data_IF_605779348075
#
_entry.id   IF_605779348075
#
_cell.length_a   1.000
_cell.length_b   1.000
_cell.length_c   1.000
_cell.angle_alpha   90.00
_cell.angle_beta   90.00
_cell.angle_gamma   90.00
#
_symmetry.space_group_name_H-M   'P 1'
#
loop_
_entity.id
_entity.type
_entity.pdbx_description
1 polymer ?
#
# COMPACT_ATOMS: atom_id res chain seq x y z
N UNK A 1 -1.61 15.54 6.18
CA UNK A 1 -1.28 16.24 4.77
C UNK A 1 -0.48 17.75 5.05
N UNK A 2 0.73 17.88 4.60
CA UNK A 2 0.84 19.12 4.76
C UNK A 2 0.67 20.45 3.57
N UNK A 3 1.30 21.64 3.72
CA UNK A 3 0.65 22.49 3.26
C UNK A 3 1.21 22.59 2.07
N UNK A 4 0.00 22.35 0.84
CA UNK A 4 0.58 21.70 -0.83
C UNK A 4 1.22 23.84 -1.07
N UNK A 5 2.15 23.32 -2.17
CA UNK A 5 2.62 24.54 -2.73
C UNK A 5 2.35 25.41 -3.39
N UNK A 6 2.13 27.08 -3.06
CA UNK A 6 1.64 27.98 -3.89
C UNK A 6 1.39 27.71 -5.73
N UNK A 7 2.11 27.22 -5.61
CA UNK A 7 2.24 26.63 -7.80
C UNK A 7 1.31 25.46 -7.68
N UNK A 8 1.04 24.67 -6.98
CA UNK A 8 0.32 23.49 -7.16
C UNK A 8 -1.28 23.95 -7.01
N UNK A 9 -1.57 24.76 -5.89
CA UNK A 9 -2.92 25.69 -5.64
C UNK A 9 -3.62 26.47 -6.64
N UNK A 10 -2.41 27.25 -7.52
CA UNK A 10 -2.77 28.22 -8.69
C UNK A 10 -2.62 27.21 -10.03
N UNK A 11 -2.09 26.20 -10.05
CA UNK A 11 -2.41 24.88 -11.33
C UNK A 11 -3.67 24.36 -10.82
N UNK A 12 -3.91 23.92 -9.85
CA UNK A 12 -5.31 23.19 -9.57
C UNK A 12 -6.01 24.02 -8.08
N UNK A 13 -6.62 24.71 -8.29
CA UNK A 13 -7.52 25.17 -7.00
C UNK A 13 -8.13 24.45 -6.24
N UNK A 14 -8.54 23.64 -6.50
CA UNK A 14 -9.72 22.57 -5.63
C UNK A 14 -8.40 22.00 -4.60
N UNK A 15 -7.59 21.97 -4.60
CA UNK A 15 -5.96 21.50 -4.61
C UNK A 15 -6.42 19.77 -4.51
N UNK A 16 -6.96 19.24 -5.06
CA UNK A 16 -7.68 17.47 -5.73
C UNK A 16 -6.44 17.12 -5.97
N UNK A 17 -6.27 15.42 -6.31
CA UNK A 17 -5.06 15.36 -7.28
C UNK A 17 -5.98 14.35 -7.68
N UNK A 18 -5.07 13.23 -9.14
CA UNK A 18 -3.82 13.90 -9.57
C UNK A 18 -4.42 15.36 -10.90
N UNK A 19 -2.96 15.70 -10.96
CA UNK A 19 -2.48 16.56 -11.88
C UNK A 19 -1.56 16.06 -13.06
N UNK A 20 -1.92 16.33 -14.09
CA UNK A 20 -0.45 15.85 -14.83
C UNK A 20 -0.62 17.32 -15.67
N UNK A 21 0.80 17.40 -16.50
CA UNK A 21 1.22 18.30 -17.59
C UNK A 21 1.44 17.51 -19.02
N UNK A 22 0.86 17.56 -19.74
CA UNK A 22 1.11 16.40 -21.02
C UNK A 22 0.96 17.85 -22.07
N UNK A 23 2.37 17.85 -22.83
CA UNK A 23 2.85 18.71 -23.92
C UNK A 23 2.34 20.06 -23.61
N UNK A 24 3.11 20.53 -22.42
CA UNK A 24 2.07 21.96 -21.93
C UNK A 24 1.10 22.17 -21.40
N UNK A 25 -0.28 21.11 -21.97
CA UNK A 25 -0.93 21.47 -21.36
C UNK A 25 -2.03 21.12 -19.69
N UNK A 26 -2.40 21.67 -19.25
CA UNK A 26 -2.64 21.10 -17.97
C UNK A 26 -4.17 20.05 -17.55
N UNK A 27 -3.71 18.73 -17.09
CA UNK A 27 -4.87 17.91 -16.86
C UNK A 27 -5.67 18.28 -15.54
N UNK A 28 -6.72 18.05 -14.73
CA UNK A 28 -6.62 18.50 -12.91
C UNK A 28 -7.70 17.17 -13.22
N UNK A 29 -8.40 16.52 -13.84
CA UNK A 29 -9.12 15.05 -13.47
C UNK A 29 -8.34 13.74 -14.14
N UNK A 30 -8.60 12.89 -12.88
CA UNK A 30 -7.71 11.32 -13.31
C UNK A 30 -8.75 10.59 -14.72
N UNK A 31 -9.38 11.00 -15.18
CA UNK A 31 -10.20 10.89 -16.01
C UNK A 31 -10.09 11.56 -17.47
N UNK A 32 -9.60 12.89 -17.70
CA UNK A 32 -9.31 13.37 -18.26
C UNK A 32 -8.00 13.22 -18.66
N UNK A 33 -7.09 12.94 -17.69
CA UNK A 33 -5.56 12.13 -18.11
C UNK A 33 -5.50 10.99 -18.66
N UNK A 34 -6.24 9.70 -18.40
CA UNK A 34 -6.13 8.32 -18.77
C UNK A 34 -6.90 8.33 -20.04
N UNK A 35 -8.10 9.19 -20.39
CA UNK A 35 -8.48 9.13 -21.86
C UNK A 35 -7.47 9.83 -23.07
N UNK A 36 -6.80 11.14 -22.75
CA UNK A 36 -5.59 11.70 -22.98
C UNK A 36 -4.55 10.76 -23.63
N UNK A 37 -3.97 10.15 -22.27
CA UNK A 37 -2.77 9.39 -22.40
C UNK A 37 -3.35 8.10 -23.78
N UNK A 38 -4.26 7.85 -23.68
CA UNK A 38 -5.27 6.95 -24.68
C UNK A 38 -4.96 6.96 -26.47
N UNK A 39 -5.39 8.45 -26.05
CA UNK A 39 -5.38 8.80 -27.36
C UNK A 39 -4.56 9.59 -28.16
N UNK A 40 -3.39 9.98 -27.32
CA UNK A 40 -2.22 10.62 -28.06
C UNK A 40 -1.17 9.78 -27.63
N UNK A 41 -0.86 8.35 -26.71
CA UNK A 41 0.49 7.44 -26.93
C UNK A 41 -0.04 6.48 -27.85
N UNK A 42 1.14 7.06 -29.05
CA UNK A 42 0.74 5.17 -30.30
C UNK A 42 1.61 4.26 -29.82
N UNK A 43 0.79 3.03 -30.48
CA UNK A 43 2.36 1.73 -30.01
C UNK A 43 1.96 0.60 -29.13
N UNK A 44 0.85 1.30 -28.39
CA UNK A 44 0.32 -0.27 -27.34
C UNK A 44 -1.18 -0.54 -27.63
N UNK A 45 -1.48 -1.68 -27.40
CA UNK A 45 -2.63 -2.30 -27.08
C UNK A 45 -3.40 -1.33 -26.58
N UNK A 46 -5.20 -0.75 -27.65
CA UNK A 46 -5.81 -0.04 -27.30
C UNK A 46 -6.76 -0.28 -25.75
N UNK A 47 -7.03 0.47 -25.14
CA UNK A 47 -7.72 -0.13 -23.54
C UNK A 47 -9.18 0.19 -23.60
N UNK A 48 -9.56 1.16 -24.52
CA UNK A 48 -10.70 1.63 -24.62
C UNK A 48 -11.15 0.59 -26.23
N UNK A 49 -12.51 -0.35 -25.96
CA UNK A 49 -12.77 -1.12 -27.23
C UNK A 49 -13.13 0.36 -28.13
N UNK A 50 -13.23 0.09 -29.39
CA UNK A 50 -13.78 0.59 -30.50
C UNK A 50 -15.12 0.06 -30.98
N UNK A 51 -15.77 -1.31 -30.34
CA UNK A 51 -16.95 -1.58 -30.67
C UNK A 51 -18.36 -0.82 -29.75
N UNK A 52 -19.14 -0.26 -30.38
CA UNK A 52 -20.43 -0.02 -29.58
C UNK A 52 -21.20 -0.70 -28.54
N UNK A 53 -20.92 -1.98 -29.00
CA UNK A 53 -21.77 -2.81 -28.05
C UNK A 53 -20.77 -2.86 -26.56
N UNK A 54 -19.55 -3.06 -27.04
CA UNK A 54 -18.60 -3.00 -25.83
C UNK A 54 -18.48 -1.43 -25.19
N UNK A 55 -18.75 -0.58 -25.73
CA UNK A 55 -18.97 1.09 -25.67
C UNK A 55 -19.88 1.05 -24.12
N UNK A 56 -21.36 0.41 -24.31
CA UNK A 56 -22.04 0.01 -23.45
C UNK A 56 -22.01 -0.93 -22.32
N UNK A 57 -21.29 -1.61 -22.72
CA UNK A 57 -20.60 -2.72 -21.58
C UNK A 57 -19.84 -1.98 -20.42
N UNK A 58 -18.66 -1.32 -21.40
CA UNK A 58 -17.67 -0.77 -20.70
C UNK A 58 -18.62 0.55 -19.62
N UNK A 59 -19.35 1.26 -20.07
CA UNK A 59 -20.28 2.06 -19.13
C UNK A 59 -21.57 1.55 -17.82
N UNK A 60 -21.57 0.63 -18.28
CA UNK A 60 -22.27 -0.39 -17.22
C UNK A 60 -21.44 -0.95 -15.87
N UNK A 61 -20.05 -1.29 -16.37
CA UNK A 61 -18.62 -1.57 -15.96
C UNK A 61 -18.49 -0.52 -15.18
N UNK A 62 -18.21 0.56 -15.17
CA UNK A 62 -17.86 1.87 -14.74
C UNK A 62 -18.85 2.65 -13.64
N UNK A 63 -19.85 2.32 -14.24
CA UNK A 63 -21.24 2.55 -12.98
C UNK A 63 -21.31 1.31 -11.82
N UNK A 64 -20.66 0.62 -12.14
CA UNK A 64 -20.80 -0.79 -11.09
C UNK A 64 -19.14 -0.34 -10.23
N UNK A 65 -18.20 -0.02 -11.06
CA UNK A 65 -16.67 0.69 -10.09
C UNK A 65 -17.58 1.38 -9.32
N UNK A 66 -18.07 2.51 -9.09
CA UNK A 66 -18.68 3.53 -8.53
C UNK A 66 -19.63 3.43 -7.52
N UNK A 67 -20.31 1.79 -7.77
CA UNK A 67 -20.73 1.23 -6.33
C UNK A 67 -20.09 0.61 -5.96
N UNK A 68 -19.69 -0.54 -6.03
CA UNK A 68 -18.62 -0.56 -5.52
C UNK A 68 -17.50 0.19 -4.73
N UNK A 69 -17.05 1.40 -5.07
CA UNK A 69 -16.51 2.31 -4.36
C UNK A 69 -17.08 3.18 -3.39
N UNK A 70 -18.39 3.18 -3.28
CA UNK A 70 -19.40 4.12 -2.57
C UNK A 70 -19.84 2.88 -1.50
N UNK A 71 -20.06 1.76 -1.47
CA UNK A 71 -20.48 0.73 -0.65
C UNK A 71 -19.12 0.01 0.23
N UNK A 72 -17.89 0.27 -0.52
CA UNK A 72 -16.73 -0.05 0.29
C UNK A 72 -16.72 0.87 1.51
N UNK A 73 -16.28 2.02 0.96
CA UNK A 73 -16.29 3.20 1.73
C UNK A 73 -17.42 3.42 2.26
N UNK A 74 -18.56 3.46 2.36
CA UNK A 74 -19.65 3.27 3.46
C UNK A 74 -19.34 2.53 4.59
N UNK A 75 -18.92 0.96 4.14
CA UNK A 75 -18.50 -0.02 5.54
C UNK A 75 -17.16 0.34 6.11
N UNK A 76 -16.62 1.20 5.11
CA UNK A 76 -15.14 1.12 5.80
C UNK A 76 -14.80 2.15 7.03
N UNK A 77 -15.69 3.31 6.66
CA UNK A 77 -16.08 4.09 7.82
C UNK A 77 -16.72 4.49 8.41
N UNK A 78 -17.71 3.34 8.81
CA UNK A 78 -18.36 2.87 9.24
C UNK A 78 -18.50 2.29 10.57
N UNK A 79 -18.41 3.43 11.68
CA UNK A 79 -18.70 2.45 13.08
C UNK A 79 -19.36 0.85 13.63
N UNK A 80 -18.98 0.24 14.76
CA UNK A 80 -19.67 -0.66 15.03
C UNK A 80 -20.86 -0.22 15.10
N UNK A 81 -22.08 -1.08 14.91
CA UNK A 81 -23.91 -0.47 15.28
C UNK A 81 -24.69 -1.21 14.77
N UNK A 82 -25.88 -0.62 14.87
CA UNK A 82 -27.18 -1.16 14.28
C UNK A 82 -27.48 -1.06 12.25
N UNK A 83 -26.09 0.04 12.05
CA UNK A 83 -26.11 0.05 10.81
C UNK A 83 -25.00 -0.34 9.96
N UNK A 84 -23.92 -1.17 11.08
CA UNK A 84 -22.28 -1.50 10.42
C UNK A 84 -23.29 -3.02 9.41
N UNK A 85 -24.13 -3.62 9.79
CA UNK A 85 -24.44 -4.56 9.39
C UNK A 85 -25.41 -4.41 8.11
N UNK A 86 -26.29 -3.36 7.64
CA UNK A 86 -26.92 -3.18 6.24
C UNK A 86 -25.61 -2.87 4.83
N UNK A 87 -24.63 -2.30 5.66
CA UNK A 87 -23.25 -1.54 5.16
C UNK A 87 -22.61 -2.59 4.40
N UNK A 88 -21.97 -3.71 5.58
CA UNK A 88 -21.83 -4.89 5.35
C UNK A 88 -22.32 -5.17 4.09
N UNK A 89 -23.82 -5.74 4.04
CA UNK A 89 -24.74 -6.28 3.51
C UNK A 89 -24.48 -5.84 1.66
N UNK A 90 -24.72 -4.39 1.68
CA UNK A 90 -24.23 -3.90 0.39
C UNK A 90 -23.07 -3.50 -0.32
N UNK A 91 -21.73 -3.74 0.72
CA UNK A 91 -20.67 -4.05 -0.04
C UNK A 91 -20.45 -5.84 -0.69
N UNK A 92 -21.36 -6.59 0.37
CA UNK A 92 -20.94 -8.30 -0.27
C UNK A 92 -22.26 -8.05 -1.20
N UNK A 93 -22.59 -7.09 -1.35
CA UNK A 93 -23.85 -7.15 -3.02
C UNK A 93 -23.16 -6.78 -4.02
N UNK A 94 -22.57 -5.25 -3.86
CA UNK A 94 -21.11 -4.91 -4.57
C UNK A 94 -20.88 -5.84 -5.28
N UNK A 95 -19.61 -6.48 -4.40
CA UNK A 95 -18.44 -7.49 -5.07
C UNK A 95 -18.88 -8.25 -5.10
N UNK A 96 -20.22 -9.28 -5.13
CA UNK A 96 -21.03 -10.17 -5.62
C UNK A 96 -21.07 -9.78 -7.23
N UNK A 97 -21.70 -8.61 -7.86
CA UNK A 97 -21.64 -8.23 -8.73
C UNK A 97 -20.47 -7.76 -9.75
N UNK A 98 -19.72 -7.66 -8.69
CA UNK A 98 -17.96 -7.58 -9.28
C UNK A 98 -17.81 -8.90 -9.70
N UNK A 99 -17.68 -9.70 -9.08
CA UNK A 99 -17.18 -11.46 -8.91
C UNK A 99 -18.12 -11.90 -10.61
N UNK A 100 -19.53 -11.45 -10.37
CA UNK A 100 -20.49 -11.63 -11.93
C UNK A 100 -19.87 -11.10 -12.71
N UNK A 101 -19.69 -10.04 -13.09
CA UNK A 101 -19.08 -9.43 -13.94
C UNK A 101 -17.64 -10.23 -15.01
N UNK A 102 -16.80 -10.10 -14.14
CA UNK A 102 -15.53 -10.89 -14.28
C UNK A 102 -16.09 -12.68 -15.01
N UNK A 103 -16.78 -13.11 -13.76
CA UNK A 103 -17.54 -14.72 -14.42
C UNK A 103 -17.93 -14.39 -15.89
N UNK A 104 -18.47 -13.28 -16.08
CA UNK A 104 -19.03 -13.55 -17.35
C UNK A 104 -17.87 -13.76 -18.53
N UNK A 105 -16.98 -13.64 -18.40
CA UNK A 105 -16.24 -13.24 -19.48
C UNK A 105 -14.99 -14.33 -18.94
N UNK A 106 -14.92 -15.09 -18.08
CA UNK A 106 -13.88 -16.10 -17.67
C UNK A 106 -13.18 -16.72 -18.59
N UNK A 107 -14.34 -17.19 -19.36
CA UNK A 107 -13.97 -18.26 -20.10
C UNK A 107 -12.90 -17.75 -21.63
N UNK A 108 -12.93 -16.09 -21.99
CA UNK A 108 -11.94 -15.37 -22.42
C UNK A 108 -10.75 -15.26 -22.09
N UNK A 109 -10.95 -15.00 -20.85
CA UNK A 109 -9.52 -14.47 -19.49
C UNK A 109 -10.38 -13.88 -18.75
N UNK A 110 -9.26 -13.15 -17.91
CA UNK A 110 -8.96 -12.80 -16.42
C UNK A 110 -9.46 -11.67 -16.31
N UNK A 111 -9.73 -10.88 -17.34
CA UNK A 111 -10.23 -9.08 -17.09
C UNK A 111 -11.42 -9.05 -17.36
N UNK A 112 -12.11 -7.82 -17.16
CA UNK A 112 -13.37 -7.52 -17.33
C UNK A 112 -13.89 -7.49 -18.60
N UNK A 113 -13.16 -7.85 -19.78
CA UNK A 113 -13.79 -7.42 -21.26
C UNK A 113 -12.72 -9.02 -22.00
N UNK A 114 -12.31 -9.55 -21.17
CA UNK A 114 -11.57 -11.36 -21.37
C UNK A 114 -10.03 -11.19 -21.52
N UNK A 115 -9.57 -11.05 -22.33
CA UNK A 115 -8.46 -11.82 -22.58
C UNK A 115 -7.25 -10.57 -21.84
N UNK A 116 -7.47 -9.50 -23.07
CA UNK A 116 -6.80 -8.28 -22.25
C UNK A 116 -7.20 -7.34 -21.58
N UNK A 117 -5.92 -6.73 -20.53
CA UNK A 117 -6.35 -5.69 -19.93
C UNK A 117 -7.10 -4.36 -20.66
N UNK A 118 -7.71 -4.06 -19.94
CA UNK A 118 -9.07 -2.66 -20.32
C UNK A 118 -8.58 -1.50 -19.28
N UNK A 119 -9.15 -0.49 -20.29
CA UNK A 119 -9.66 0.84 -18.93
C UNK A 119 -9.99 0.23 -17.81
N UNK A 120 -11.47 -0.57 -18.13
CA UNK A 120 -12.38 -1.09 -16.94
C UNK A 120 -11.35 -1.52 -15.57
N UNK A 121 -10.62 -2.41 -16.09
CA UNK A 121 -9.59 -2.96 -14.91
C UNK A 121 -8.65 -1.84 -14.53
N UNK A 122 -8.11 -1.12 -15.29
CA UNK A 122 -7.42 0.01 -14.57
C UNK A 122 -8.55 1.09 -13.56
N UNK A 123 -9.37 1.10 -14.11
CA UNK A 123 -10.82 1.87 -13.06
C UNK A 123 -10.72 1.62 -11.87
N UNK A 124 -11.24 -0.07 -11.88
CA UNK A 124 -11.39 -0.60 -10.72
C UNK A 124 -10.51 -0.89 -10.00
N UNK A 125 -8.73 -1.41 -10.66
CA UNK A 125 -7.66 -1.59 -9.39
C UNK A 125 -7.38 -1.04 -8.29
N UNK A 126 -7.37 0.19 -8.39
CA UNK A 126 -7.62 0.85 -7.16
C UNK A 126 -8.13 0.74 -5.86
N UNK A 127 -9.42 0.57 -6.45
CA UNK A 127 -10.73 0.51 -5.37
C UNK A 127 -10.97 -1.42 -5.03
N UNK A 128 -10.09 -1.81 -5.66
CA UNK A 128 -10.38 -3.64 -5.62
C UNK A 128 -8.90 -3.80 -4.39
N UNK A 129 -7.81 -2.82 -4.66
CA UNK A 129 -6.63 -3.14 -4.43
C UNK A 129 -6.88 -2.45 -2.63
N UNK A 130 -7.30 -1.31 -2.89
CA UNK A 130 -7.84 -0.33 -1.03
C UNK A 130 -8.68 -1.16 -0.56
N UNK A 131 -10.16 -1.72 -0.91
CA UNK A 131 -10.92 -2.51 -0.19
C UNK A 131 -10.45 -3.52 0.03
N UNK A 132 -9.26 -4.18 -0.51
CA UNK A 132 -8.68 -5.89 -0.23
C UNK A 132 -7.99 -5.37 1.32
N UNK A 133 -7.29 -4.46 1.29
CA UNK A 133 -5.90 -3.93 2.25
C UNK A 133 -7.09 -3.50 3.70
N UNK A 134 -7.59 -2.71 3.37
CA UNK A 134 -8.35 -1.95 4.83
C UNK A 134 -9.69 -2.56 4.98
N UNK A 135 -10.48 -3.53 4.02
CA UNK A 135 -11.56 -4.57 4.65
C UNK A 135 -10.66 -5.61 5.63
N UNK A 136 -9.38 -6.22 5.14
CA UNK A 136 -9.26 -7.22 6.31
C UNK A 136 -8.66 -6.63 7.31
N UNK A 137 -7.54 -5.19 7.23
CA UNK A 137 -7.28 -4.81 8.34
C UNK A 137 -8.20 -4.42 9.21
N UNK A 138 -9.14 -3.58 8.74
CA UNK A 138 -10.28 -2.88 9.78
C UNK A 138 -11.51 -3.17 10.25
N UNK A 139 -12.18 -5.07 9.13
CA UNK A 139 -13.31 -5.77 9.26
C UNK A 139 -13.03 -6.92 9.22
N UNK A 140 -11.87 -7.55 9.30
CA UNK A 140 -11.25 -8.64 9.20
C UNK A 140 -12.28 -9.89 8.11
N UNK A 141 -12.39 -8.81 6.97
CA UNK A 141 -13.11 -9.22 5.67
C UNK A 141 -12.44 -9.39 4.42
N UNK A 142 -12.04 -10.53 4.32
CA UNK A 142 -11.11 -11.16 3.21
C UNK A 142 -11.52 -11.89 2.09
N UNK A 143 -11.39 -10.97 0.90
CA UNK A 143 -12.02 -11.22 -0.21
C UNK A 143 -11.01 -11.47 -1.41
N UNK A 144 -9.63 -11.37 -1.32
CA UNK A 144 -8.19 -11.84 -2.37
C UNK A 144 -7.33 -12.35 -0.59
N UNK A 145 -7.47 -13.34 -1.16
CA UNK A 145 -6.63 -14.91 -0.16
C UNK A 145 -5.31 -15.20 -1.05
N UNK A 146 -4.48 -16.12 0.19
CA UNK A 146 -3.56 -17.08 -0.52
C UNK A 146 -4.45 -18.46 -1.36
N UNK A 147 -3.66 -19.26 -1.68
CA UNK A 147 -3.96 -20.51 -2.51
C UNK A 147 -5.06 -21.20 -1.60
N UNK A 148 -6.17 -21.97 -2.20
CA UNK A 148 -7.20 -22.69 -1.12
C UNK A 148 -7.30 -22.05 -0.02
N UNK A 149 -7.44 -20.56 0.21
CA UNK A 149 -8.21 -19.68 1.16
C UNK A 149 -9.50 -19.31 0.85
N UNK A 150 -10.48 -19.95 1.78
CA UNK A 150 -12.00 -19.53 1.74
C UNK A 150 -12.44 -18.52 1.22
N UNK A 151 -11.90 -17.23 0.94
CA UNK A 151 -11.64 -16.21 -0.14
C UNK A 151 -11.72 -16.30 -1.35
N UNK A 152 -10.65 -17.22 -1.76
CA UNK A 152 -10.61 -17.54 -3.24
C UNK A 152 -11.86 -18.70 -3.94
N UNK A 153 -12.26 -19.73 -2.91
CA UNK A 153 -13.79 -20.07 -3.52
C UNK A 153 -14.51 -19.29 -3.19
N UNK A 154 -14.98 -18.12 -2.58
CA UNK A 154 -16.03 -17.65 -2.68
C UNK A 154 -16.25 -16.13 -3.53
N UNK A 155 -14.71 -15.99 -4.32
CA UNK A 155 -14.44 -15.28 -4.94
C UNK A 155 -13.56 -15.48 -6.08
N UNK A 156 -13.50 -16.31 -6.81
CA UNK A 156 -12.61 -17.06 -7.55
C UNK A 156 -12.03 -16.37 -9.25
N UNK A 157 -13.03 -15.35 -9.53
CA UNK A 157 -13.22 -14.31 -10.62
C UNK A 157 -12.15 -13.02 -10.07
N UNK A 158 -12.43 -12.62 -8.98
CA UNK A 158 -11.93 -11.32 -8.73
C UNK A 158 -10.25 -11.74 -8.11
N UNK A 159 -10.17 -12.97 -7.49
CA UNK A 159 -8.84 -13.85 -7.32
C UNK A 159 -7.93 -13.97 -8.54
N UNK A 160 -8.74 -14.66 -9.95
CA UNK A 160 -8.46 -14.56 -10.77
C UNK A 160 -7.37 -13.32 -11.63
N UNK A 161 -8.69 -12.79 -11.70
CA UNK A 161 -8.43 -10.39 -11.82
C UNK A 161 -7.14 -10.19 -11.58
N UNK A 162 -6.90 -10.75 -9.98
CA UNK A 162 -5.76 -10.02 -9.39
C UNK A 162 -4.30 -11.13 -9.63
N UNK A 163 -4.50 -12.29 -9.66
CA UNK A 163 -3.39 -13.33 -10.29
C UNK A 163 -2.68 -12.20 -11.94
N UNK A 164 -3.75 -12.20 -12.30
CA UNK A 164 -3.59 -11.59 -13.91
C UNK A 164 -3.03 -10.13 -13.77
N UNK A 165 -3.64 -9.01 -13.10
CA UNK A 165 -3.20 -7.69 -12.94
C UNK A 165 -2.07 -8.10 -12.11
N UNK A 166 -1.43 -9.07 -11.31
CA UNK A 166 -0.35 -9.09 -10.92
C UNK A 166 0.67 -9.76 -11.30
N UNK A 167 0.10 -10.36 -12.47
CA UNK A 167 1.74 -10.69 -13.57
C UNK A 167 2.11 -9.13 -14.23
N UNK A 168 1.44 -8.31 -14.34
CA UNK A 168 1.80 -6.88 -15.11
C UNK A 168 2.91 -6.41 -14.73
N UNK A 169 3.93 -6.25 -15.27
CA UNK A 169 4.89 -4.94 -15.05
C UNK A 169 4.29 -3.82 -14.45
N UNK A 170 3.81 -2.98 -15.54
CA UNK A 170 3.05 -2.10 -14.94
C UNK A 170 2.46 -1.83 -13.93
N UNK A 171 1.41 -3.02 -13.36
CA UNK A 171 0.79 -2.93 -12.20
C UNK A 171 1.45 -3.34 -10.97
N UNK A 172 2.56 -4.37 -11.13
CA UNK A 172 3.53 -4.75 -9.88
C UNK A 172 4.38 -2.84 -9.23
N UNK A 173 4.37 -2.36 -10.41
CA UNK A 173 5.31 -1.50 -10.11
C UNK A 173 4.48 -0.34 -9.56
N UNK A 174 2.82 -0.42 -9.85
CA UNK A 174 2.33 0.91 -9.20
C UNK A 174 1.43 0.75 -7.91
N UNK A 175 0.94 -0.81 -7.69
CA UNK A 175 0.53 -1.69 -6.76
C UNK A 175 1.07 -1.31 -5.34
N UNK A 176 0.29 -1.02 -4.17
CA UNK A 176 0.94 -0.51 -2.88
C UNK A 176 0.44 -2.31 -2.02
N UNK A 177 0.64 -2.42 -0.76
CA UNK A 177 0.99 -3.40 -0.09
C UNK A 177 -0.69 -2.69 1.14
N UNK A 178 -0.59 -4.22 2.05
CA UNK A 178 -2.19 -3.99 2.92
C UNK A 178 -1.47 -2.52 3.92
N UNK A 179 -0.33 -3.36 3.88
CA UNK A 179 -0.06 -2.00 5.31
C UNK A 179 -0.43 -0.54 4.82
N UNK A 180 0.45 -0.06 4.15
CA UNK A 180 0.66 1.38 3.03
C UNK A 180 -1.04 1.91 3.15
N UNK A 181 -2.13 0.68 2.69
CA UNK A 181 -3.42 0.74 2.09
C UNK A 181 -3.99 1.30 3.63
N UNK A 182 -3.93 0.60 4.72
CA UNK A 182 -4.68 0.56 5.73
C UNK A 182 -4.20 1.96 6.17
N UNK A 183 -3.33 2.48 6.46
CA UNK A 183 -2.40 3.57 7.36
C UNK A 183 -2.84 4.84 6.53
N UNK A 184 -2.79 4.67 5.11
CA UNK A 184 -3.31 6.34 4.53
C UNK A 184 -4.45 6.65 4.23
N UNK A 185 -5.41 5.42 4.34
CA UNK A 185 -6.70 5.62 4.30
C UNK A 185 -7.71 6.57 5.45
N UNK A 186 -7.46 6.35 6.64
CA UNK A 186 -7.73 6.91 7.96
C UNK A 186 -7.67 8.40 7.86
N UNK A 187 -6.83 9.33 7.97
CA UNK A 187 -6.55 10.15 7.86
C UNK A 187 -7.19 10.86 6.42
N UNK A 188 -7.40 10.27 5.03
CA UNK A 188 -8.22 10.75 4.06
C UNK A 188 -9.57 10.85 4.03
N UNK A 189 -9.63 10.25 5.01
CA UNK A 189 -11.19 9.91 4.83
C UNK A 189 -12.07 10.42 6.33
N UNK A 190 -11.58 10.66 7.32
CA UNK A 190 -11.96 11.10 8.93
C UNK A 190 -12.32 9.93 9.47
N UNK A 191 -11.06 8.48 9.46
CA UNK A 191 -11.59 7.61 10.26
C UNK A 191 -12.22 6.44 9.72
N UNK A 192 -11.37 5.15 10.16
CA UNK A 192 -11.93 4.04 9.70
C UNK A 192 -12.53 3.08 11.14
N UNK A 193 -13.39 2.49 10.95
CA UNK A 193 -14.06 2.21 12.19
C UNK A 193 -13.18 0.33 12.37
N UNK A 194 -12.39 0.56 13.36
CA UNK A 194 -11.42 -0.35 13.86
C UNK A 194 -12.22 -1.54 14.51
N UNK A 195 -12.65 -3.13 13.83
CA UNK A 195 -13.33 -3.91 14.45
C UNK A 195 -12.62 -5.48 14.71
N UNK A 196 -11.48 -5.65 14.06
CA UNK A 196 -10.55 -6.70 13.64
C UNK A 196 -9.01 -6.38 14.12
N UNK A 197 -8.70 -6.35 15.68
CA UNK A 197 -7.59 -5.92 15.96
C UNK A 197 -6.56 -7.00 15.71
N UNK A 198 -7.17 -8.94 15.59
CA UNK A 198 -6.03 -9.59 15.60
C UNK A 198 -5.35 -9.27 13.94
N UNK A 199 -6.53 -8.68 12.97
CA UNK A 199 -5.77 -8.87 12.02
C UNK A 199 -4.86 -7.60 11.78
N UNK A 200 -5.24 -6.48 12.01
CA UNK A 200 -4.70 -5.37 12.39
C UNK A 200 -2.94 -5.18 12.78
N UNK A 201 -3.10 -6.10 14.12
CA UNK A 201 -1.94 -6.12 14.98
C UNK A 201 -1.13 -7.32 13.74
N UNK A 202 -1.62 -8.28 13.18
CA UNK A 202 -0.42 -9.30 12.52
C UNK A 202 0.08 -8.27 10.84
N UNK A 203 -0.78 -6.52 10.13
CA UNK A 203 -0.88 -6.57 9.32
C UNK A 203 0.63 -5.36 9.69
N UNK A 204 0.13 -4.86 11.13
CA UNK A 204 1.64 -3.72 11.73
C UNK A 204 2.72 -4.26 12.17
N UNK A 205 2.87 -5.92 11.90
CA UNK A 205 4.01 -6.87 12.15
C UNK A 205 4.18 -6.54 13.88
N UNK A 206 3.08 -6.44 14.28
CA UNK A 206 2.65 -7.01 16.17
C UNK A 206 2.45 -8.50 16.21
N UNK A 207 2.34 -9.34 15.32
CA UNK A 207 1.94 -10.90 15.47
C UNK A 207 2.95 -11.86 14.58
N UNK A 208 4.00 -11.06 14.54
CA UNK A 208 5.06 -11.85 14.59
C UNK A 208 5.48 -12.24 12.81
N UNK A 209 4.79 -11.72 11.53
CA UNK A 209 4.96 -12.03 10.28
C UNK A 209 5.47 -10.85 9.90
N UNK A 210 6.64 -10.41 10.41
CA UNK A 210 7.76 -9.48 10.26
C UNK A 210 9.03 -9.81 10.79
N UNK A 211 9.02 -10.65 11.63
CA UNK A 211 10.45 -11.41 11.78
C UNK A 211 10.91 -11.58 11.24
N UNK A 212 12.55 -11.73 10.97
CA UNK A 212 13.26 -13.04 10.34
C UNK A 212 13.77 -14.28 10.75
N UNK A 213 13.70 -14.61 9.50
CA UNK A 213 13.18 -14.90 8.05
C UNK A 213 12.48 -14.60 8.14
N UNK A 214 11.92 -13.42 6.52
CA UNK A 214 10.21 -13.66 6.31
C UNK A 214 9.90 -14.66 5.87
N UNK A 215 8.40 -14.84 5.85
CA UNK A 215 7.55 -15.81 5.65
C UNK A 215 6.25 -15.29 4.55
N UNK A 216 5.87 -15.80 3.86
CA UNK A 216 4.85 -15.50 2.66
C UNK A 216 3.53 -14.95 3.69
N UNK A 217 3.14 -13.67 3.64
CA UNK A 217 1.87 -13.15 4.43
C UNK A 217 0.85 -14.26 4.53
N UNK A 218 0.21 -14.08 5.48
CA UNK A 218 -1.47 -15.09 6.39
C UNK A 218 -2.33 -14.50 5.73
N UNK A 219 -2.15 -12.82 5.49
CA UNK A 219 -3.29 -11.92 5.44
C UNK A 219 -3.14 -11.49 3.91
N UNK A 220 -2.02 -11.01 3.36
CA UNK A 220 -1.88 -10.77 2.15
C UNK A 220 -0.85 -11.33 1.39
N UNK A 221 -1.72 -12.42 0.49
CA UNK A 221 -1.03 -13.22 -0.66
C UNK A 221 0.52 -12.19 -0.82
N UNK A 222 1.48 -13.74 -0.59
CA UNK A 222 2.65 -13.22 -0.94
C UNK A 222 3.33 -12.78 -2.46
N UNK A 223 4.21 -12.07 -3.32
CA UNK A 223 4.62 -11.61 -4.00
C UNK A 223 5.30 -13.11 -5.13
N UNK A 224 5.10 -13.97 -5.59
CA UNK A 224 5.97 -14.93 -5.86
C UNK A 224 6.83 -14.76 -7.08
N UNK A 225 6.92 -12.94 -7.09
CA UNK A 225 7.54 -12.44 -8.97
C UNK A 225 8.49 -11.67 -8.45
N UNK A 226 9.55 -11.65 -7.02
CA UNK A 226 10.30 -11.05 -6.78
C UNK A 226 11.61 -11.66 -6.47
N UNK A 227 13.24 -11.42 -6.74
CA UNK A 227 14.17 -12.01 -6.06
C UNK A 227 14.63 -10.97 -4.59
N UNK A 228 14.82 -11.92 -3.40
CA UNK A 228 14.98 -12.07 -2.09
C UNK A 228 16.02 -11.02 -2.14
N UNK A 229 17.15 -11.37 -2.67
CA UNK A 229 18.43 -10.61 -2.75
C UNK A 229 18.30 -9.36 -3.11
N UNK A 230 17.83 -9.23 -4.35
CA UNK A 230 17.20 -8.20 -5.21
C UNK A 230 16.69 -6.79 -4.49
N UNK A 231 15.22 -7.46 -3.82
CA UNK A 231 14.75 -6.79 -2.35
C UNK A 231 15.65 -5.87 -1.39
N UNK A 232 16.44 -7.43 -1.23
CA UNK A 232 17.09 -6.22 0.31
C UNK A 232 18.55 -5.21 -0.12
N UNK A 233 18.48 -5.63 -1.57
CA UNK A 233 19.40 -4.51 -2.50
C UNK A 233 19.23 -3.52 -2.55
N UNK A 234 17.70 -3.76 -2.99
CA UNK A 234 16.72 -2.21 -2.87
C UNK A 234 16.78 -1.68 -2.44
N UNK A 235 16.17 -2.13 -0.95
CA UNK A 235 15.98 -1.38 0.49
C UNK A 235 17.39 -0.81 0.97
N UNK A 236 18.53 -1.64 1.46
CA UNK A 236 19.86 -1.15 1.54
C UNK A 236 19.87 0.15 0.82
N UNK A 237 20.23 0.18 -0.90
CA UNK A 237 20.52 1.37 -1.39
C UNK A 237 19.49 2.75 -1.31
N UNK A 238 18.43 2.54 -1.05
CA UNK A 238 17.65 3.26 -0.63
C UNK A 238 17.73 3.82 0.75
N UNK A 239 18.31 3.66 1.89
CA UNK A 239 18.95 3.86 2.59
C UNK A 239 19.93 4.26 2.64
N UNK A 240 21.06 3.80 1.84
CA UNK A 240 22.23 4.42 1.99
C UNK A 240 22.10 6.32 1.00
N UNK A 241 21.59 6.02 -0.02
CA UNK A 241 21.26 7.27 -1.23
C UNK A 241 20.96 8.32 -0.17
N UNK A 242 20.33 8.19 0.74
CA UNK A 242 20.31 9.52 1.57
C UNK A 242 20.30 9.37 3.02
N UNK A 243 20.92 8.56 2.98
CA UNK A 243 21.16 8.20 4.75
C UNK A 243 21.01 9.40 5.62
N UNK A 244 22.04 10.77 5.54
CA UNK A 244 21.88 11.81 6.27
C UNK A 244 20.60 12.31 6.83
N UNK A 245 19.84 12.57 5.64
CA UNK A 245 18.35 12.97 5.74
C UNK A 245 17.08 11.54 6.35
N UNK A 246 17.62 10.56 6.20
CA UNK A 246 16.55 9.07 6.55
C UNK A 246 17.12 8.71 7.68
N UNK A 247 18.34 9.91 8.61
CA UNK A 247 18.45 9.00 9.88
C UNK A 247 18.20 10.25 10.65
N UNK A 248 18.15 11.72 10.23
CA UNK A 248 17.39 12.73 11.02
C UNK A 248 15.82 12.92 11.03
N UNK A 249 15.31 11.89 9.58
CA UNK A 249 13.44 11.80 9.86
C UNK A 249 13.28 10.85 10.85
N UNK A 250 14.01 9.21 10.98
CA UNK A 250 13.75 8.36 12.08
C UNK A 250 13.85 9.32 13.32
N UNK A 251 14.92 9.68 13.91
CA UNK A 251 14.95 10.45 14.71
C UNK A 251 13.49 11.79 15.64
N UNK A 252 12.74 11.39 14.63
CA UNK A 252 11.10 12.11 14.65
C UNK A 252 10.65 11.35 15.83
N UNK A 253 10.97 10.09 15.51
CA UNK A 253 10.42 8.92 16.88
C UNK A 253 10.83 9.59 18.40
N UNK A 254 12.17 10.12 18.92
CA UNK A 254 12.73 10.27 20.08
C UNK A 254 12.07 11.64 19.97
N UNK A 255 11.59 12.60 18.70
CA UNK A 255 11.62 13.93 18.80
C UNK A 255 10.20 14.46 19.45
N UNK A 256 9.34 15.85 19.17
CA UNK A 256 8.30 16.32 19.09
C UNK A 256 7.41 16.15 18.17
N UNK A 257 5.92 16.05 18.33
CA UNK A 257 4.99 16.24 18.07
C UNK A 257 4.60 17.45 16.95
N UNK A 258 4.47 17.74 15.87
CA UNK A 258 4.42 19.04 14.86
C UNK A 258 3.51 19.89 15.53
N UNK A 259 3.49 21.23 15.92
CA UNK A 259 2.70 22.11 15.32
C UNK A 259 2.44 23.08 14.32
N UNK A 260 0.77 23.49 13.91
CA UNK A 260 -0.37 22.67 14.52
C UNK A 260 -0.57 21.02 14.27
N UNK A 261 -0.92 19.97 14.76
CA UNK A 261 -1.48 19.12 14.68
C UNK A 261 -2.23 18.83 13.59
N UNK A 262 -1.59 17.58 12.71
CA UNK A 262 -2.32 16.67 11.26
C UNK A 262 -2.58 15.81 12.16
N UNK A 263 -3.65 15.48 10.96
CA UNK A 263 -4.92 13.96 10.99
C UNK A 263 -4.00 12.87 10.68
N UNK A 264 -2.86 12.79 9.87
CA UNK A 264 -1.96 11.85 9.54
C UNK A 264 -0.72 11.66 10.38
N UNK A 265 -0.59 10.96 11.66
CA UNK A 265 0.22 10.67 12.87
C UNK A 265 1.43 10.01 11.66
N UNK A 266 1.09 9.54 11.30
CA UNK A 266 2.39 8.42 10.33
C UNK A 266 3.10 9.61 9.20
N UNK A 267 2.34 10.95 8.73
CA UNK A 267 2.89 11.62 7.96
C UNK A 267 2.96 12.83 7.89
N UNK A 268 2.96 13.50 9.66
CA UNK A 268 3.25 14.66 10.18
C UNK A 268 4.57 15.85 9.62
N UNK A 269 4.64 16.55 8.85
CA UNK A 269 5.48 17.19 8.00
C UNK A 269 5.64 18.52 9.06
N UNK A 270 5.22 18.25 9.98
CA UNK A 270 5.25 19.09 11.50
C UNK A 270 6.40 18.58 12.75
N UNK A 271 6.77 17.12 11.89
CA UNK A 271 6.97 16.65 13.43
C UNK A 271 9.15 16.92 13.45
N UNK A 272 9.44 17.04 14.85
CA UNK A 272 10.53 17.66 15.11
C UNK A 272 11.43 16.76 15.45
N UNK A 273 12.48 15.89 14.89
CA UNK A 273 13.13 15.48 15.22
C UNK A 273 14.25 15.53 16.20
N UNK A 274 14.55 14.70 17.13
CA UNK A 274 15.12 14.57 18.49
C UNK A 274 16.83 14.57 17.32
N UNK A 275 17.95 15.92 17.41
CA UNK A 275 18.96 15.48 16.84
C UNK A 275 19.88 15.03 17.46
N UNK A 276 19.82 15.10 18.57
CA UNK A 276 21.06 14.21 19.92
C UNK A 276 21.04 12.87 19.58
N UNK A 277 19.73 12.14 18.94
CA UNK A 277 19.98 10.67 18.63
C UNK A 277 20.33 10.32 17.42
N UNK A 278 20.47 11.09 16.39
CA UNK A 278 20.76 11.33 15.05
C UNK A 278 22.20 10.24 14.88
N UNK A 279 23.33 10.31 15.61
CA UNK A 279 24.66 10.18 15.11
C UNK A 279 24.29 8.78 15.66
N UNK A 280 23.63 7.83 16.52
CA UNK A 280 23.07 6.43 17.31
C UNK A 280 22.19 6.14 16.18
N UNK A 281 21.13 6.90 16.09
CA UNK A 281 20.49 6.19 14.58
C UNK A 281 21.07 5.83 13.62
N UNK A 282 22.03 6.62 12.79
CA UNK A 282 23.09 6.50 12.09
C UNK A 282 23.78 5.22 12.24
N UNK A 283 24.23 4.93 13.17
CA UNK A 283 24.67 3.69 13.40
C UNK A 283 23.99 2.24 12.83
N UNK A 284 22.92 2.56 13.95
CA UNK A 284 21.81 1.74 13.39
C UNK A 284 21.48 1.15 12.44
N UNK A 285 21.28 2.34 11.57
CA UNK A 285 20.64 2.08 10.13
C UNK A 285 21.88 1.45 9.23
N UNK A 286 23.29 1.94 9.15
CA UNK A 286 24.22 0.96 9.20
C UNK A 286 24.49 -0.42 9.08
N UNK A 287 23.99 -0.93 10.74
CA UNK A 287 23.54 -2.15 10.99
C UNK A 287 22.38 -2.58 10.07
N UNK A 288 21.38 -2.25 10.16
CA UNK A 288 20.20 -2.29 9.28
C UNK A 288 20.65 -2.70 7.86
N UNK A 289 21.49 -1.97 7.02
CA UNK A 289 22.22 -1.62 6.00
C UNK A 289 23.23 -3.22 5.90
N UNK A 290 23.92 -3.36 6.71
CA UNK A 290 25.05 -4.45 6.53
C UNK A 290 23.77 -5.93 6.80
N UNK A 291 22.91 -6.21 7.95
CA UNK A 291 22.07 -7.32 7.68
C UNK A 291 21.11 -7.11 6.71
N UNK A 292 20.75 -5.94 6.20
CA UNK A 292 20.01 -6.47 4.51
C UNK A 292 21.06 -7.28 3.42
N UNK A 293 22.39 -6.74 3.31
CA UNK A 293 23.54 -7.05 2.29
C UNK A 293 24.19 -8.42 2.52
N UNK A 294 24.37 -9.08 3.71
CA UNK A 294 24.86 -10.17 4.25
C UNK A 294 24.39 -11.38 3.82
N UNK A 295 24.89 -12.10 3.28
CA UNK A 295 24.17 -13.09 2.48
C UNK A 295 24.13 -14.67 3.62
N UNK A 296 23.42 -15.04 4.58
CA UNK A 296 23.33 -15.53 5.49
C UNK A 296 21.64 -16.00 6.40
N UNK A 297 21.37 -17.16 6.22
CA UNK A 297 20.55 -17.54 7.41
C UNK A 297 19.56 -17.30 8.22
N UNK A 298 19.50 -17.21 9.26
CA UNK A 298 18.80 -16.61 10.35
C UNK A 298 19.56 -15.89 11.12
N UNK A 299 19.12 -14.52 11.00
CA UNK A 299 19.88 -13.42 11.64
C UNK A 299 20.43 -13.93 13.13
N UNK A 300 21.90 -13.92 13.15
CA UNK A 300 22.43 -14.10 14.30
C UNK A 300 21.83 -12.91 15.49
N UNK A 301 20.81 -13.45 16.52
CA UNK A 301 20.42 -12.69 17.47
C UNK A 301 21.70 -12.23 18.44
N UNK A 302 22.93 -12.72 18.50
CA UNK A 302 24.17 -12.05 19.22
C UNK A 302 24.54 -10.62 18.27
N UNK A 303 24.38 -10.67 17.30
CA UNK A 303 24.63 -9.62 16.30
C UNK A 303 23.93 -8.04 16.68
N UNK A 304 22.77 -8.78 17.00
CA UNK A 304 21.62 -7.78 17.19
C UNK A 304 21.67 -7.52 18.98
N UNK A 305 21.79 -8.47 19.58
CA UNK A 305 22.29 -7.90 21.32
C UNK A 305 23.13 -7.01 21.46
N UNK A 306 24.70 -7.42 20.82
CA UNK A 306 25.66 -6.81 20.50
C UNK A 306 25.09 -5.24 19.46
N UNK A 307 24.64 -4.90 18.98
CA UNK A 307 24.40 -3.96 18.59
C UNK A 307 23.59 -3.26 19.74
N UNK A 308 22.51 -3.54 20.01
CA UNK A 308 21.95 -3.07 21.74
C UNK A 308 22.85 -2.94 22.33
N UNK A 309 23.64 -3.29 22.91
CA UNK A 309 24.73 -3.14 23.69
C UNK A 309 25.98 -2.13 23.04
N UNK A 310 26.31 -2.10 22.17
CA UNK A 310 27.76 -1.36 21.63
C UNK A 310 26.93 0.57 21.18
N UNK A 311 25.93 0.33 21.43
CA UNK A 311 24.89 1.62 20.39
C UNK A 311 24.43 2.23 21.58
N UNK A 312 24.65 1.15 23.25
CA UNK A 312 23.72 1.68 24.23
C UNK A 312 22.03 2.02 23.90
N UNK A 313 21.76 1.55 23.12
CA UNK A 313 20.45 1.65 22.84
C UNK A 313 19.13 1.91 23.71
N UNK A 314 19.25 2.85 23.63
CA UNK A 314 18.07 3.97 24.27
C UNK A 314 16.65 3.55 23.79
N UNK A 315 15.77 4.11 24.37
CA UNK A 315 14.83 3.54 24.24
C UNK A 315 14.04 5.17 23.12
N UNK A 316 14.87 6.25 23.06
CA UNK A 316 14.80 7.07 21.62
C UNK A 316 15.11 6.66 21.03
N UNK A 317 16.25 5.53 20.66
CA UNK A 317 16.75 4.85 19.74
C UNK A 317 16.33 4.05 19.04
N UNK A 318 14.92 3.11 19.78
CA UNK A 318 13.89 2.41 19.32
C UNK A 318 13.03 3.23 18.97
N UNK A 319 12.13 4.29 19.33
CA UNK A 319 11.59 4.79 19.03
C UNK A 319 11.73 5.25 17.54
N UNK A 320 12.65 5.70 17.55
CA UNK A 320 13.22 6.28 16.35
C UNK A 320 13.52 5.21 15.17
N UNK A 321 13.72 3.99 15.40
CA UNK A 321 13.74 2.53 14.73
C UNK A 321 12.13 2.30 14.52
N UNK A 322 11.35 2.16 15.40
CA UNK A 322 9.75 2.01 14.94
C UNK A 322 9.42 3.11 13.70
N UNK A 323 9.54 4.31 14.49
CA UNK A 323 9.04 5.50 13.63
C UNK A 323 9.04 5.57 12.00
N UNK A 324 10.68 4.86 11.79
CA UNK A 324 11.17 4.75 10.18
C UNK A 324 10.33 3.98 9.56
N UNK A 325 10.06 2.39 10.41
CA UNK A 325 9.64 1.36 10.14
C UNK A 325 8.10 1.43 9.53
N UNK A 326 7.64 2.21 10.80
CA UNK A 326 6.20 2.64 10.45
C UNK A 326 5.75 3.44 9.22
N UNK A 327 6.67 3.80 8.42
CA UNK A 327 6.47 5.26 7.57
C UNK A 327 7.43 5.19 6.25
N UNK A 328 7.87 3.71 6.04
CA UNK A 328 8.60 3.32 4.90
C UNK A 328 6.94 2.56 3.72
N UNK A 329 6.67 3.54 2.98
CA UNK A 329 5.83 3.71 1.80
C UNK A 329 5.99 2.57 0.85
N UNK A 330 4.76 2.07 0.28
CA UNK A 330 5.05 1.32 -0.90
C UNK A 330 4.34 1.77 -1.71
N UNK A 331 4.42 1.95 -3.21
CA UNK A 331 5.29 1.71 -4.29
C UNK A 331 6.62 3.28 -3.75
N UNK A 332 6.09 4.05 -3.31
CA UNK A 332 6.84 5.52 -3.01
C UNK A 332 8.27 5.19 -3.27
N UNK A 333 8.43 4.83 -1.58
CA UNK A 333 9.97 4.65 -0.93
C UNK A 333 10.97 3.25 -1.76
N UNK A 334 10.26 2.23 -1.95
CA UNK A 334 10.48 1.43 -2.89
C UNK A 334 9.46 0.09 -3.13
N UNK A 335 10.18 -0.86 -3.69
CA UNK A 335 8.84 -1.82 -4.51
C UNK A 335 8.72 -2.68 -3.12
N UNK A 336 6.94 -3.37 -3.07
CA UNK A 336 6.60 -3.90 -1.76
C UNK A 336 7.66 -4.87 -1.21
N UNK A 337 8.30 -5.58 -1.86
CA UNK A 337 9.33 -7.10 -1.08
C UNK A 337 10.59 -6.24 -0.94
N UNK A 338 10.89 -5.16 -1.05
CA UNK A 338 12.25 -4.27 -0.36
C UNK A 338 11.51 -3.26 0.50
N UNK A 339 10.66 -3.25 0.54
CA UNK A 339 9.31 -2.24 1.62
C UNK A 339 9.21 -3.32 2.83
N UNK A 340 8.39 -4.77 2.72
CA UNK A 340 8.90 -5.50 3.62
C UNK A 340 10.26 -6.22 4.10
N UNK A 341 11.18 -6.59 3.70
CA UNK A 341 12.99 -5.89 3.99
C UNK A 341 13.07 -5.52 5.31
N UNK A 342 12.92 -4.29 4.29
CA UNK A 342 13.31 -2.89 5.44
C UNK A 342 12.76 -2.85 6.53
N UNK A 343 11.47 -2.86 6.93
CA UNK A 343 10.43 -3.41 7.83
C UNK A 343 10.32 -4.75 9.01
N UNK A 344 10.96 -5.56 8.56
CA UNK A 344 11.73 -6.48 9.19
C UNK A 344 13.10 -6.25 9.86
N UNK A 345 13.77 -6.04 8.36
CA UNK A 345 15.05 -5.35 9.56
C UNK A 345 14.82 -4.05 10.59
N UNK A 346 14.05 -3.72 10.34
CA UNK A 346 14.23 -2.25 11.27
C UNK A 346 13.42 -2.55 12.89
N UNK A 347 12.39 -3.78 12.99
CA UNK A 347 12.20 -4.33 13.95
C UNK A 347 13.42 -5.29 14.65
N UNK A 348 13.50 -6.02 13.48
CA UNK A 348 14.68 -6.91 14.54
C UNK A 348 15.54 -6.01 15.22
N UNK A 349 16.23 -4.83 14.44
CA UNK A 349 17.32 -3.98 14.90
C UNK A 349 16.67 -3.58 16.14
N UNK A 350 15.33 -3.08 15.96
CA UNK A 350 14.28 -2.36 17.16
C UNK A 350 14.58 -3.18 18.91
N UNK A 351 14.68 -4.51 18.48
CA UNK A 351 15.05 -5.75 19.40
C UNK A 351 13.15 -5.59 20.16
N UNK A 352 12.66 -5.05 19.45
CA UNK A 352 10.91 -5.43 19.68
C UNK A 352 10.43 -6.82 18.88
N UNK A 353 10.26 -7.72 19.38
CA UNK A 353 9.77 -9.03 18.92
C UNK A 353 7.96 -9.02 19.44
#
# INVERSE_FOLDING_TARGET
YGKKPAEFNRMQPSGQIPVAIIDGEVFRQSNDIIFHLEENFEGHPALVPDDDLLRSNVNQLLRLEREFFGAWLGWLTARGGPGSGGRRVAFENSLQRVEEALGATAEQGPYFLGAEVSLVDIMFAPFLERAAASLVYFKGFTFRGAEDSVAREDYPNVNKWFDAMESRPAYQGTKSDYYTHAHDLPPQLGGCGLEAQAYADSLDGKSGDWNLPLSPGSLEPDWGWYDEGAARREAAERLVHNHAAIARFAARGAGKQGMPPVMAPLADPNAVPDDSVVPAVDVMLRWVCHALLSDTGPLDDSVGQSAASLAGVSDEVVASLTYLKDRVGVPRDMQLPAARQLRGHLLWASGKF
#
